data_IF_186827690644
#
_entry.id   IF_186827690644
#
_cell.length_a   1.000
_cell.length_b   1.000
_cell.length_c   1.000
_cell.angle_alpha   90.00
_cell.angle_beta   90.00
_cell.angle_gamma   90.00
#
_symmetry.space_group_name_H-M   'P 1'
#
loop_
_entity.id
_entity.type
_entity.pdbx_description
1 polymer ?
#
# COMPACT_ATOMS: atom_id res chain seq x y z
N UNK A 1 16.41 3.95 7.31
CA UNK A 1 15.93 4.35 5.96
C UNK A 1 15.16 3.97 5.21
N UNK A 2 15.18 2.44 4.88
CA UNK A 2 14.08 2.02 4.10
C UNK A 2 12.54 1.83 4.37
N UNK A 3 12.23 2.34 5.48
CA UNK A 3 10.42 2.56 5.98
C UNK A 3 10.45 4.38 5.49
N UNK A 4 11.03 5.30 5.83
CA UNK A 4 11.15 6.31 5.35
C UNK A 4 10.92 6.47 3.80
N UNK A 5 12.01 5.79 3.44
CA UNK A 5 11.66 5.41 2.16
C UNK A 5 10.42 5.20 0.82
N UNK A 6 10.06 4.28 1.62
CA UNK A 6 8.14 3.59 1.10
C UNK A 6 7.13 4.64 1.56
N UNK A 7 7.66 5.07 2.45
CA UNK A 7 6.26 6.21 2.92
C UNK A 7 6.42 6.98 2.10
N UNK A 8 7.61 7.64 1.82
CA UNK A 8 8.18 8.93 0.87
C UNK A 8 7.81 8.67 -1.07
N UNK A 9 7.62 7.25 -1.35
CA UNK A 9 7.29 6.57 -2.05
C UNK A 9 5.74 6.78 -2.49
N UNK A 10 4.79 6.33 -1.68
CA UNK A 10 3.41 6.91 -1.67
C UNK A 10 3.40 7.98 -1.77
N UNK A 11 4.20 8.78 -0.80
CA UNK A 11 3.58 10.15 -1.32
C UNK A 11 3.72 11.01 -2.61
N UNK A 12 4.79 10.64 -3.48
CA UNK A 12 5.38 10.28 -4.71
C UNK A 12 4.31 10.10 -5.51
N UNK A 13 3.79 8.69 -5.32
CA UNK A 13 2.60 8.04 -6.31
C UNK A 13 1.61 9.24 -5.47
N UNK A 14 1.17 9.47 -4.74
CA UNK A 14 0.01 10.24 -4.14
C UNK A 14 0.04 11.51 -5.56
N UNK A 15 1.14 12.31 -5.10
CA UNK A 15 1.29 13.48 -6.36
C UNK A 15 1.36 13.50 -7.34
N UNK A 16 1.40 12.32 -7.90
CA UNK A 16 1.58 11.90 -9.88
C UNK A 16 0.39 11.78 -10.10
N UNK A 17 -0.88 11.00 -9.23
CA UNK A 17 -2.13 10.27 -9.23
C UNK A 17 -3.45 10.85 -8.60
N UNK A 18 -2.83 12.03 -8.28
CA UNK A 18 -3.95 12.39 -7.53
C UNK A 18 -5.19 12.39 -7.90
N UNK A 19 -5.19 13.17 -9.08
CA UNK A 19 -6.35 13.51 -10.10
C UNK A 19 -7.13 11.81 -10.77
N UNK A 20 -6.08 11.01 -11.18
CA UNK A 20 -6.70 9.92 -11.26
C UNK A 20 -6.81 9.09 -9.92
N UNK A 21 -6.78 9.10 -9.10
CA UNK A 21 -7.50 8.18 -7.76
C UNK A 21 -8.33 8.53 -7.10
N UNK A 22 -8.56 9.79 -6.98
CA UNK A 22 -9.70 11.02 -6.35
C UNK A 22 -8.96 11.19 -5.27
N UNK A 23 -9.50 11.85 -4.04
CA UNK A 23 -8.96 12.48 -2.51
C UNK A 23 -9.36 11.49 -1.87
N UNK A 24 -10.61 10.64 -1.75
CA UNK A 24 -11.19 9.40 -0.82
C UNK A 24 -10.58 8.67 -1.08
N UNK A 25 -9.42 7.14 -0.34
CA UNK A 25 -9.68 5.97 -0.09
C UNK A 25 -10.96 5.58 -0.94
N UNK A 26 -10.46 4.05 -1.39
CA UNK A 26 -11.55 3.28 -1.94
C UNK A 26 -10.82 2.23 -1.76
N UNK A 27 -11.47 1.02 -1.41
CA UNK A 27 -10.63 -0.78 -1.31
C UNK A 27 -11.19 -1.11 -2.98
N UNK A 28 -12.15 -0.71 -3.85
CA UNK A 28 -13.12 -0.82 -4.82
C UNK A 28 -11.72 -0.31 -6.10
N UNK A 29 -11.03 0.62 -5.40
CA UNK A 29 -10.15 1.57 -6.85
C UNK A 29 -8.84 0.69 -6.80
N UNK A 30 -8.40 0.52 -5.72
CA UNK A 30 -6.94 0.02 -5.85
C UNK A 30 -6.89 -1.36 -5.21
N UNK A 31 -5.78 -1.98 -5.57
CA UNK A 31 -5.71 -3.57 -5.48
C UNK A 31 -4.05 -3.23 -5.34
N UNK A 32 -3.76 -3.47 -3.88
CA UNK A 32 -2.51 -3.36 -2.90
C UNK A 32 -2.12 -4.76 -2.78
N UNK A 33 -1.36 -6.00 -3.56
CA UNK A 33 -0.84 -6.97 -3.27
C UNK A 33 0.83 -7.08 -3.38
N UNK A 34 1.35 -7.55 -2.33
CA UNK A 34 2.79 -7.74 -1.86
C UNK A 34 2.70 -9.44 -2.17
N UNK A 35 4.57 -9.50 -1.66
CA UNK A 35 4.85 -11.59 -2.16
C UNK A 35 4.58 -11.56 -0.02
N UNK A 36 4.79 -13.01 0.02
CA UNK A 36 4.68 -13.65 1.30
C UNK A 36 6.01 -13.03 2.32
N UNK A 37 6.36 -12.29 2.52
CA UNK A 37 7.47 -12.10 3.06
C UNK A 37 6.73 -10.58 4.20
N UNK A 38 7.61 -10.65 5.21
CA UNK A 38 7.03 -9.60 5.83
C UNK A 38 7.82 -8.14 5.94
N UNK A 39 8.92 -8.50 5.05
CA UNK A 39 9.80 -7.24 4.69
C UNK A 39 8.89 -6.29 3.74
N UNK A 40 7.97 -6.94 2.12
CA UNK A 40 7.43 -6.68 1.35
C UNK A 40 5.71 -6.56 2.03
N UNK A 41 5.07 -7.14 3.05
CA UNK A 41 4.37 -6.74 3.57
C UNK A 41 4.28 -4.98 4.03
N UNK A 42 4.98 -4.80 5.19
CA UNK A 42 5.57 -3.95 5.78
C UNK A 42 5.41 -2.70 4.24
N UNK A 43 6.51 -2.78 3.92
CA UNK A 43 7.04 -1.54 2.38
C UNK A 43 5.62 -1.55 2.29
N UNK A 44 4.80 -2.32 1.66
CA UNK A 44 3.35 -2.18 0.87
C UNK A 44 2.65 -1.13 1.87
N UNK A 45 2.48 -1.85 3.41
CA UNK A 45 1.66 -0.71 4.08
C UNK A 45 2.05 0.56 4.62
N UNK A 46 3.15 1.00 4.31
CA UNK A 46 4.07 2.59 4.39
C UNK A 46 4.02 3.27 3.29
N UNK A 47 3.91 2.71 1.85
CA UNK A 47 3.26 3.41 0.52
C UNK A 47 1.91 3.43 0.56
N UNK A 48 1.48 2.64 0.89
CA UNK A 48 -0.50 2.91 1.18
C UNK A 48 -0.69 4.38 2.32
N UNK A 49 0.26 3.77 3.57
CA UNK A 49 -0.10 5.16 4.89
C UNK A 49 0.56 6.30 3.60
N UNK A 50 1.36 6.38 3.39
CA UNK A 50 1.86 7.36 1.84
C UNK A 50 0.85 7.91 1.23
N UNK A 51 0.34 7.22 0.54
CA UNK A 51 -0.86 7.08 -0.91
C UNK A 51 -1.62 8.40 0.07
N UNK A 52 -2.46 7.13 0.77
CA UNK A 52 -3.90 7.42 1.72
C UNK A 52 -3.98 8.18 2.88
N UNK A 53 -3.49 8.96 2.95
CA UNK A 53 -3.62 10.28 4.45
C UNK A 53 -5.09 10.51 4.36
N UNK A 54 -5.41 10.23 5.77
CA UNK A 54 -6.95 10.24 5.97
C UNK A 54 -7.26 11.49 6.07
N UNK A 55 -8.85 11.87 5.17
CA UNK A 55 -8.88 13.22 4.18
C UNK A 55 -10.54 13.29 5.12
N UNK A 56 -11.26 14.14 5.66
CA UNK A 56 -12.90 14.52 5.60
C UNK A 56 -13.10 13.49 6.73
N UNK A 57 -14.10 13.06 6.38
CA UNK A 57 -15.11 11.79 6.99
C UNK A 57 -13.79 10.64 7.15
N UNK A 58 -12.95 9.97 6.52
CA UNK A 58 -11.60 8.82 6.67
C UNK A 58 -10.98 9.46 8.20
N UNK A 59 -11.02 10.49 8.87
CA UNK A 59 -10.53 10.82 9.90
C UNK A 59 -10.59 10.28 10.48
N UNK A 60 -10.47 9.00 11.20
CA UNK A 60 -11.21 8.26 12.60
C UNK A 60 -10.84 8.69 13.56
N UNK A 61 -9.50 8.87 13.27
CA UNK A 61 -8.56 9.37 14.84
C UNK A 61 -8.03 10.87 14.65
N UNK A 62 -8.40 11.63 15.61
CA UNK A 62 -7.53 13.08 15.26
C UNK A 62 -6.38 13.52 15.22
N UNK A 63 -5.64 12.26 16.35
CA UNK A 63 -4.38 12.33 16.34
C UNK A 63 -3.49 11.89 15.42
N UNK A 64 -3.89 10.71 14.92
CA UNK A 64 -2.83 9.37 14.10
C UNK A 64 -3.85 9.81 12.41
N UNK A 65 -2.71 10.57 11.50
CA UNK A 65 -2.71 10.32 10.27
C UNK A 65 -2.24 9.46 9.43
N UNK A 66 -3.16 8.51 9.97
CA UNK A 66 -3.11 6.75 9.41
C UNK A 66 -4.52 6.58 9.13
N UNK A 67 -4.84 5.94 8.11
CA UNK A 67 -5.54 5.05 8.44
C UNK A 67 -5.53 3.28 7.58
N UNK A 68 -6.82 2.75 7.76
CA UNK A 68 -6.27 1.03 7.95
C UNK A 68 -6.60 1.14 5.61
N UNK A 69 -5.80 0.22 5.32
CA UNK A 69 -5.95 -0.17 3.72
C UNK A 69 -5.99 -1.49 3.86
N UNK A 70 -6.58 -2.25 2.34
CA UNK A 70 -6.66 -3.60 2.83
C UNK A 70 -5.52 -3.68 1.12
N UNK A 71 -4.99 -5.16 1.93
CA UNK A 71 -3.41 -5.59 1.18
C UNK A 71 -3.56 -7.06 1.37
N UNK A 72 -3.20 -7.68 0.11
CA UNK A 72 -3.55 -9.39 -0.15
C UNK A 72 -2.19 -9.39 -0.24
N UNK A 73 -1.82 -10.74 -0.35
CA UNK A 73 -0.69 -11.66 -0.42
C UNK A 73 -1.26 -13.36 -0.80
N UNK A 74 -0.36 -13.69 -1.72
CA UNK A 74 -0.41 -14.75 -1.89
C UNK A 74 0.85 -15.71 -1.49
N UNK A 75 0.31 -16.76 -0.24
CA UNK A 75 1.88 -17.77 -0.03
C UNK A 75 2.70 -17.87 -0.77
N UNK A 76 3.97 -18.21 -0.49
CA UNK A 76 5.06 -18.49 -1.11
C UNK A 76 4.74 -19.34 -2.26
N UNK A 77 4.75 -20.49 -1.83
CA UNK A 77 4.57 -21.68 -2.23
C UNK A 77 3.05 -22.03 -3.36
N UNK A 78 2.34 -20.62 -3.36
CA UNK A 78 1.47 -20.66 -4.66
C UNK A 78 1.70 -19.55 -5.28
N UNK A 79 2.79 -18.57 -5.10
CA UNK A 79 3.14 -17.33 -5.96
C UNK A 79 3.95 -17.38 -7.05
N UNK A 80 3.38 -17.87 -8.11
CA UNK A 80 4.27 -18.28 -9.08
C UNK A 80 4.51 -17.40 -10.11
N UNK A 81 3.78 -15.85 -9.55
CA UNK A 81 3.86 -14.47 -10.69
C UNK A 81 5.32 -13.65 -10.12
N UNK A 82 5.03 -14.00 -9.11
CA UNK A 82 6.27 -13.23 -8.06
C UNK A 82 7.70 -14.11 -7.46
N UNK A 83 7.74 -15.34 -7.28
CA UNK A 83 8.60 -16.66 -7.41
C UNK A 83 9.00 -17.39 -8.30
N UNK A 84 9.51 -16.90 -9.21
CA UNK A 84 10.12 -17.53 -10.80
C UNK A 84 10.90 -18.93 -10.06
N UNK A 85 11.55 -19.06 -9.27
CA UNK A 85 12.10 -20.06 -9.12
C UNK A 85 11.40 -21.10 -8.51
N UNK A 86 10.18 -20.96 -8.42
CA UNK A 86 8.43 -22.28 -8.03
C UNK A 86 8.13 -22.68 -10.09
N UNK A 87 8.98 -22.04 -10.87
CA UNK A 87 8.63 -22.24 -12.06
C UNK A 87 8.95 -23.81 -12.77
N UNK A 88 8.44 -25.18 -12.76
CA UNK A 88 9.32 -25.96 -13.29
C UNK A 88 10.12 -25.78 -14.47
#
# INVERSE_FOLDING_TARGET
AGKKREFDLGVAIRDRYSDFLGELYSPDNISAVSTDSDRTKMSLQLVLAGMYQPVKDQIWNPSLNWQPAVTKYTPHERDLIKSPELCP
#
